data_IF_108311327339
#
_entry.id   IF_108311327339
#
_cell.length_a   1.000
_cell.length_b   1.000
_cell.length_c   1.000
_cell.angle_alpha   90.00
_cell.angle_beta   90.00
_cell.angle_gamma   90.00
#
_symmetry.space_group_name_H-M   'P 1'
#
loop_
_entity.id
_entity.type
_entity.pdbx_description
1 polymer ?
#
# COMPACT_ATOMS: atom_id res chain seq x y z
N UNK A 1 -7.68 5.72 7.63
CA UNK A 1 -6.71 5.32 6.22
C UNK A 1 -6.32 3.34 6.44
N UNK A 2 -5.96 3.36 7.04
CA UNK A 2 -5.90 1.42 7.00
C UNK A 2 -6.90 0.74 6.86
N UNK A 3 -8.22 1.33 7.02
CA UNK A 3 -9.46 0.46 6.95
C UNK A 3 -9.89 0.23 5.53
N UNK A 4 -9.80 1.89 5.05
CA UNK A 4 -10.04 1.98 3.70
C UNK A 4 -9.06 1.01 2.15
N UNK A 5 -8.04 1.11 2.77
CA UNK A 5 -6.92 0.04 2.33
C UNK A 5 -7.18 -1.70 2.15
N UNK A 6 -7.28 -1.24 3.59
CA UNK A 6 -8.02 -3.18 3.68
C UNK A 6 -9.28 -3.10 2.83
N UNK A 7 -10.28 -2.76 3.14
CA UNK A 7 -11.36 -2.87 2.36
C UNK A 7 -11.68 -2.93 0.52
N UNK A 8 -9.70 -2.90 0.34
CA UNK A 8 -9.42 -3.66 -1.14
C UNK A 8 -9.28 -4.83 -1.22
N UNK A 9 -9.46 -5.49 -0.37
CA UNK A 9 -9.00 -6.95 -0.93
C UNK A 9 -7.56 -7.36 0.15
N UNK A 10 -7.43 -6.20 1.15
CA UNK A 10 -5.92 -6.67 1.48
C UNK A 10 -5.82 -7.38 2.78
N UNK A 11 -4.50 -7.85 3.38
CA UNK A 11 -4.67 -8.18 4.64
C UNK A 11 -4.10 -7.14 5.00
N UNK A 12 -4.06 -6.59 7.00
CA UNK A 12 -3.86 -5.52 7.80
C UNK A 12 -2.49 -5.36 6.66
N UNK A 13 -1.63 -6.15 7.15
CA UNK A 13 -0.08 -5.56 6.82
C UNK A 13 0.23 -5.59 5.13
N UNK A 14 -0.68 -5.81 4.76
CA UNK A 14 -0.48 -5.44 3.12
C UNK A 14 -0.99 -3.81 3.10
N UNK A 15 -1.93 -3.45 3.49
CA UNK A 15 -2.70 -2.39 4.05
C UNK A 15 -1.88 -1.26 4.59
N UNK A 16 -0.87 -1.95 4.93
CA UNK A 16 -0.11 -0.61 6.08
C UNK A 16 1.33 -0.90 4.50
N UNK A 17 1.48 -1.81 4.41
CA UNK A 17 2.56 -1.28 3.30
C UNK A 17 2.18 -0.64 1.87
N UNK A 18 0.81 -0.83 2.12
CA UNK A 18 0.53 0.11 0.50
C UNK A 18 0.12 1.45 1.55
N UNK A 19 0.03 1.82 2.56
CA UNK A 19 -0.08 2.96 2.69
C UNK A 19 1.37 3.90 2.49
N UNK A 20 2.61 2.96 2.98
CA UNK A 20 3.24 3.95 2.68
C UNK A 20 4.17 3.96 1.24
N UNK A 21 3.20 3.30 0.51
CA UNK A 21 3.55 3.07 -1.14
C UNK A 21 3.11 4.15 -1.71
N UNK A 22 1.95 4.53 -0.77
CA UNK A 22 1.21 5.67 -1.47
C UNK A 22 1.95 7.08 -0.86
N UNK A 23 2.79 7.20 -0.50
CA UNK A 23 3.45 8.37 0.88
C UNK A 23 5.02 8.38 0.10
N UNK A 24 5.36 7.66 -0.86
CA UNK A 24 6.58 7.23 -2.00
C UNK A 24 7.84 6.43 -1.05
N UNK A 25 7.26 6.05 0.16
CA UNK A 25 8.59 5.11 0.65
C UNK A 25 8.96 3.91 0.03
N UNK A 26 9.93 3.40 -0.55
CA UNK A 26 10.99 2.43 -0.91
C UNK A 26 10.47 1.20 0.14
N UNK A 27 11.18 0.41 -0.95
CA UNK A 27 11.12 -1.10 -0.01
C UNK A 27 11.92 -1.54 1.28
N UNK A 28 12.84 -0.47 1.13
CA UNK A 28 13.63 -0.67 2.67
C UNK A 28 13.69 0.39 3.57
N UNK A 29 12.96 1.54 3.10
CA UNK A 29 12.46 2.55 4.26
C UNK A 29 10.73 1.76 5.00
N UNK A 30 10.27 1.61 4.20
CA UNK A 30 9.19 0.70 4.61
C UNK A 30 9.64 -0.70 5.43
N UNK A 31 10.46 -1.49 5.23
CA UNK A 31 11.13 -2.41 5.93
C UNK A 31 11.48 -1.75 7.21
N UNK A 32 12.34 -0.89 7.17
CA UNK A 32 12.81 -0.33 8.44
C UNK A 32 11.60 0.16 9.28
N UNK A 33 10.77 0.79 8.72
CA UNK A 33 9.31 1.55 9.58
C UNK A 33 9.14 0.68 9.89
N UNK A 34 8.36 -0.88 9.19
CA UNK A 34 7.50 -1.93 9.82
C UNK A 34 8.73 -3.31 10.42
N UNK A 35 9.87 -3.28 10.76
CA UNK A 35 10.76 -3.92 11.51
C UNK A 35 10.78 -5.25 10.38
N UNK A 36 11.19 -5.28 8.90
CA UNK A 36 10.90 -6.32 8.01
C UNK A 36 11.84 -5.90 6.98
N UNK A 37 12.25 -7.37 6.65
CA UNK A 37 13.86 -7.46 5.46
C UNK A 37 12.94 -6.59 4.34
N UNK A 38 13.81 -5.99 3.28
CA UNK A 38 13.04 -5.06 2.27
C UNK A 38 12.76 -6.40 0.60
N UNK A 39 13.38 -7.46 1.12
CA UNK A 39 12.66 -8.85 0.77
C UNK A 39 11.07 -9.44 0.90
N UNK A 40 10.84 -9.00 1.91
CA UNK A 40 9.37 -9.63 2.64
C UNK A 40 8.65 -8.07 2.38
N UNK A 41 9.11 -6.68 2.23
CA UNK A 41 8.51 -5.81 1.69
C UNK A 41 8.11 -6.34 0.57
N UNK A 42 8.90 -6.50 -0.38
CA UNK A 42 8.77 -6.66 -1.82
C UNK A 42 7.97 -7.66 -2.27
N UNK A 43 7.75 -8.92 -1.26
CA UNK A 43 6.44 -9.85 -1.27
C UNK A 43 5.22 -9.61 -0.79
N UNK A 44 4.88 -8.50 -0.54
CA UNK A 44 3.96 -8.08 -0.06
C UNK A 44 3.21 -7.03 -0.51
N UNK A 45 4.51 -6.21 -2.17
CA UNK A 45 3.63 -5.44 -3.09
C UNK A 45 3.58 -6.12 -3.88
N UNK A 46 4.53 -7.53 -4.32
CA UNK A 46 4.02 -8.33 -5.16
C UNK A 46 2.09 -8.87 -4.80
N UNK A 47 1.99 -8.87 -3.95
CA UNK A 47 0.68 -9.84 -3.40
C UNK A 47 -0.58 -8.79 -3.66
N UNK A 48 -0.17 -7.27 -3.11
CA UNK A 48 -0.84 -6.34 -2.95
C UNK A 48 -1.11 -6.06 -4.97
N UNK A 49 -0.20 -5.99 -5.55
CA UNK A 49 -0.48 -5.75 -7.41
C UNK A 49 -1.12 -6.73 -7.79
N UNK A 50 -0.88 -8.14 -7.02
CA UNK A 50 -1.77 -9.02 -7.65
C UNK A 50 -3.48 -9.07 -7.61
N UNK A 51 -3.17 -8.73 -6.04
CA UNK A 51 -4.94 -8.12 -5.08
C UNK A 51 -5.62 -7.54 -6.18
N UNK A 52 -4.88 -5.88 -6.51
CA UNK A 52 -5.41 -4.99 -7.14
C UNK A 52 -5.62 -5.17 -8.70
N UNK A 53 -4.97 -6.17 -9.05
CA UNK A 53 -4.94 -6.40 -10.30
C UNK A 53 -4.19 -4.89 -11.05
N UNK A 54 -3.12 -4.28 -10.79
CA UNK A 54 -2.16 -4.08 -11.61
C UNK A 54 -1.04 -4.15 -11.60
N UNK A 55 -0.24 -3.65 -12.32
CA UNK A 55 0.38 -3.97 -13.08
C UNK A 55 2.03 -3.44 -12.62
N UNK A 56 1.84 -1.79 -11.49
CA UNK A 56 2.91 -1.67 -11.37
C UNK A 56 2.61 -1.16 -9.57
N UNK A 57 3.61 -0.36 -8.93
CA UNK A 57 3.89 0.08 -8.02
C UNK A 57 3.16 1.52 -7.58
N UNK A 58 3.32 2.23 -8.92
CA UNK A 58 2.83 3.50 -9.08
C UNK A 58 1.37 3.46 -9.63
N UNK A 59 0.42 2.69 -9.93
CA UNK A 59 -0.83 2.43 -10.24
C UNK A 59 -1.16 1.77 -8.13
N UNK A 60 -0.80 1.23 -8.26
CA UNK A 60 -1.16 0.71 -6.37
C UNK A 60 -0.93 1.97 -5.64
N UNK A 61 -0.24 3.21 -5.78
CA UNK A 61 -0.16 3.87 -5.33
C UNK A 61 -1.44 5.00 -5.61
N UNK A 62 -1.76 5.23 -6.92
CA UNK A 62 -2.61 5.92 -7.17
C UNK A 62 -4.33 5.02 -6.75
N UNK A 63 -4.39 4.14 -6.80
CA UNK A 63 -5.74 3.62 -6.14
C UNK A 63 -5.82 3.81 -4.84
N UNK A 64 -4.41 3.87 -4.09
CA UNK A 64 -4.83 4.07 -2.25
C UNK A 64 -5.20 5.55 -2.45
N UNK A 65 -4.47 6.29 -2.98
CA UNK A 65 -4.90 7.58 -3.46
C UNK A 65 -6.34 7.88 -3.62
N UNK A 66 -6.72 7.59 -4.52
CA UNK A 66 -8.35 7.44 -4.97
C UNK A 66 -9.09 7.08 -4.13
N UNK A 67 -8.96 5.71 -3.14
CA UNK A 67 -9.71 5.36 -2.27
C UNK A 67 -9.29 6.17 -0.68
N UNK A 68 -8.54 6.89 -0.47
CA UNK A 68 -8.18 7.77 1.03
C UNK A 68 -8.51 8.82 0.38
N UNK A 69 -9.00 9.63 -0.59
CA UNK A 69 -9.15 10.99 -1.37
C UNK A 69 -10.63 11.22 -0.97
N UNK A 70 -11.16 10.34 -0.73
CA UNK A 70 -13.01 10.27 -0.77
C UNK A 70 -13.30 11.20 0.62
N UNK A 71 -12.67 10.68 1.51
CA UNK A 71 -12.07 10.76 3.40
C UNK A 71 -11.87 12.59 2.93
N UNK A 72 -10.51 13.10 2.36
CA UNK A 72 -10.14 14.41 2.58
C UNK A 72 -11.06 15.43 1.56
N UNK A 73 -11.83 14.51 1.04
CA UNK A 73 -12.55 15.58 -0.28
C UNK A 73 -13.93 15.98 0.71
N UNK A 74 -14.00 15.46 2.03
CA UNK A 74 -15.26 15.92 2.90
C UNK A 74 -14.42 17.22 3.99
N UNK A 75 -13.29 17.71 4.10
CA UNK A 75 -12.66 19.09 4.54
C UNK A 75 -12.85 19.86 3.48
#
# INVERSE_FOLDING_TARGET
MLEQLTSLGLTEREGEVLSWVARGKGNYEIGVILGAKPRTICKHVEHILSKLNVENRTAAAAIAFARCSQLLDLF
#
